data_IF_566631679159
#
_entry.id   IF_566631679159
#
_cell.length_a   1.000
_cell.length_b   1.000
_cell.length_c   1.000
_cell.angle_alpha   90.00
_cell.angle_beta   90.00
_cell.angle_gamma   90.00
#
_symmetry.space_group_name_H-M   'P 1'
#
loop_
_entity.id
_entity.type
_entity.pdbx_description
1 polymer ?
#
# COMPACT_ATOMS: atom_id res chain seq x y z
N UNK A 1 -19.68 -2.71 -17.10
CA UNK A 1 -18.54 -3.11 -16.34
C UNK A 1 -17.74 -2.43 -15.42
N UNK A 2 -17.96 -0.87 -15.42
CA UNK A 2 -17.09 0.23 -15.18
C UNK A 2 -17.18 0.50 -13.89
N UNK A 3 -18.92 0.58 -13.43
CA UNK A 3 -19.02 0.96 -12.39
C UNK A 3 -18.54 0.58 -11.03
N UNK A 4 -19.14 -0.56 -11.18
CA UNK A 4 -18.80 -2.02 -10.04
C UNK A 4 -17.48 -1.92 -9.42
N UNK A 5 -16.15 -1.96 -10.52
CA UNK A 5 -15.22 -1.44 -10.05
C UNK A 5 -14.48 -0.24 -9.41
N UNK A 6 -15.22 1.24 -10.16
CA UNK A 6 -14.88 2.21 -8.92
C UNK A 6 -15.74 2.44 -7.77
N UNK A 7 -16.27 1.69 -7.41
CA UNK A 7 -16.83 1.11 -6.31
C UNK A 7 -16.13 0.73 -5.53
N UNK A 8 -15.79 -0.25 -5.72
CA UNK A 8 -15.09 -1.73 -4.92
C UNK A 8 -13.01 -0.98 -4.68
N UNK A 9 -12.99 -0.10 -5.92
CA UNK A 9 -11.43 -0.09 -5.77
C UNK A 9 -11.02 0.90 -4.53
N UNK A 10 -11.56 1.82 -3.94
CA UNK A 10 -11.26 2.50 -2.34
C UNK A 10 -10.82 0.73 -1.58
N UNK A 11 -12.09 0.17 -1.67
CA UNK A 11 -11.41 -1.07 -0.20
C UNK A 11 -10.17 -2.13 -0.43
N UNK A 12 -9.65 -1.90 -1.63
CA UNK A 12 -8.13 -2.18 -1.85
C UNK A 12 -7.29 -1.84 -0.63
N UNK A 13 -7.12 -0.70 0.06
CA UNK A 13 -6.15 -0.31 1.50
C UNK A 13 -6.46 -0.90 2.88
N UNK A 14 -8.51 -1.25 2.43
CA UNK A 14 -8.60 -2.16 4.00
C UNK A 14 -8.48 -3.21 3.60
N UNK A 15 -8.63 -3.94 2.10
CA UNK A 15 -7.51 -5.63 2.03
C UNK A 15 -6.17 -5.22 2.09
N UNK A 16 -5.57 -4.49 1.90
CA UNK A 16 -3.92 -4.44 2.40
C UNK A 16 -3.96 -4.35 4.17
N UNK A 17 -4.41 -4.05 4.97
CA UNK A 17 -4.75 -3.86 6.17
C UNK A 17 -4.50 -5.32 6.59
N UNK A 18 -5.72 -5.58 5.99
CA UNK A 18 -6.13 -7.38 6.60
C UNK A 18 -5.24 -8.32 6.23
N UNK A 19 -4.37 -8.01 5.19
CA UNK A 19 -3.17 -9.03 4.82
C UNK A 19 -2.06 -8.83 5.28
N UNK A 20 -1.92 -7.37 5.55
CA UNK A 20 -0.40 -7.37 6.09
C UNK A 20 -0.37 -7.44 8.00
N UNK A 21 -1.72 -7.33 8.48
CA UNK A 21 -1.83 -8.12 9.62
C UNK A 21 -1.95 -9.47 9.62
N UNK A 22 -2.89 -10.07 8.63
CA UNK A 22 -2.45 -11.95 8.51
C UNK A 22 -1.16 -12.08 8.49
N UNK A 23 -0.41 -11.19 7.37
CA UNK A 23 1.15 -11.89 7.46
C UNK A 23 1.66 -11.73 8.75
N UNK A 24 1.30 -10.81 9.53
CA UNK A 24 2.40 -10.53 10.79
C UNK A 24 2.01 -11.60 12.07
N UNK A 25 0.82 -11.71 11.65
CA UNK A 25 0.45 -12.77 13.06
C UNK A 25 0.42 -14.26 12.03
N UNK A 26 0.70 -14.85 11.24
CA UNK A 26 1.27 -15.96 10.71
C UNK A 26 2.81 -16.25 11.08
N UNK A 27 3.64 -15.24 11.29
CA UNK A 27 4.92 -15.67 11.70
C UNK A 27 4.76 -14.22 12.92
N UNK A 28 5.30 -15.11 14.47
CA UNK A 28 4.93 -14.43 15.32
C UNK A 28 6.79 -14.77 16.14
N UNK A 29 7.40 -15.46 15.33
CA UNK A 29 8.96 -15.45 15.97
C UNK A 29 9.55 -14.12 15.20
N UNK A 30 10.72 -14.05 16.45
CA UNK A 30 11.30 -12.77 16.35
C UNK A 30 12.24 -13.25 15.18
N UNK A 31 12.39 -12.25 13.60
CA UNK A 31 13.28 -12.37 12.91
C UNK A 31 14.39 -12.42 13.16
N UNK A 32 16.03 -12.86 12.98
CA UNK A 32 16.81 -12.62 13.28
C UNK A 32 17.31 -11.60 12.45
N UNK A 33 17.88 -10.37 13.04
CA UNK A 33 18.61 -9.67 12.76
C UNK A 33 19.89 -9.73 11.83
N UNK A 34 20.08 -8.91 11.16
CA UNK A 34 21.07 -8.72 10.02
C UNK A 34 22.77 -9.22 10.52
N UNK A 35 22.85 -8.41 11.68
CA UNK A 35 24.23 -9.13 12.14
C UNK A 35 23.87 -10.43 12.93
N UNK A 36 22.92 -11.44 12.60
CA UNK A 36 22.87 -12.31 13.70
C UNK A 36 23.63 -13.54 13.24
N UNK A 37 24.47 -14.52 13.50
CA UNK A 37 25.38 -15.55 13.84
C UNK A 37 24.44 -16.33 12.50
N UNK A 38 25.30 -17.32 11.56
CA UNK A 38 24.97 -18.09 10.63
C UNK A 38 23.90 -19.06 10.95
N UNK A 39 24.43 -19.71 12.06
CA UNK A 39 23.84 -20.59 13.10
C UNK A 39 22.49 -19.89 13.69
N UNK A 40 22.26 -18.91 14.18
CA UNK A 40 21.08 -18.17 14.60
C UNK A 40 19.81 -18.16 13.50
N UNK A 41 20.66 -18.04 12.22
CA UNK A 41 19.81 -17.68 10.88
C UNK A 41 19.38 -19.15 10.16
N UNK A 42 20.27 -19.63 10.71
CA UNK A 42 19.93 -21.36 10.23
C UNK A 42 18.69 -21.65 11.03
N UNK A 43 18.86 -22.07 12.19
CA UNK A 43 17.83 -22.52 13.56
C UNK A 43 16.67 -21.75 13.07
N UNK A 44 16.43 -20.45 13.19
CA UNK A 44 15.09 -19.94 12.71
C UNK A 44 14.51 -20.56 11.61
N UNK A 45 15.06 -20.66 10.46
CA UNK A 45 14.37 -20.71 9.21
C UNK A 45 14.03 -22.48 9.26
N UNK A 46 15.17 -23.30 9.73
CA UNK A 46 14.59 -24.77 10.19
C UNK A 46 13.65 -24.80 11.23
N UNK A 47 13.49 -23.98 12.50
CA UNK A 47 12.21 -23.75 13.28
C UNK A 47 10.61 -23.06 13.25
N UNK A 48 10.61 -22.43 11.86
CA UNK A 48 9.66 -21.40 11.77
C UNK A 48 9.18 -21.56 10.39
N UNK A 49 9.86 -22.59 9.51
CA UNK A 49 9.71 -22.58 7.85
C UNK A 49 8.09 -22.55 7.70
N UNK A 50 7.00 -23.17 7.71
CA UNK A 50 6.12 -22.59 7.57
C UNK A 50 5.49 -21.58 7.67
N UNK A 51 6.02 -20.87 8.45
CA UNK A 51 5.59 -19.57 9.30
C UNK A 51 5.65 -18.50 8.39
N UNK A 52 7.14 -18.71 8.30
CA UNK A 52 8.05 -17.70 7.53
C UNK A 52 7.60 -18.08 5.87
N UNK A 53 7.13 -18.96 5.46
CA UNK A 53 6.40 -19.49 4.14
C UNK A 53 5.23 -18.84 4.07
N UNK A 54 4.38 -18.91 4.58
CA UNK A 54 2.80 -18.55 4.90
C UNK A 54 3.55 -16.79 4.74
N UNK A 55 3.96 -16.24 5.99
CA UNK A 55 3.95 -14.93 5.94
C UNK A 55 4.31 -14.10 4.79
N UNK A 56 5.75 -14.94 3.96
CA UNK A 56 6.50 -14.05 3.19
C UNK A 56 5.09 -14.03 1.91
N UNK A 57 4.46 -15.16 1.77
CA UNK A 57 3.59 -15.42 0.64
C UNK A 57 2.17 -13.78 1.31
N UNK A 58 1.69 -14.22 2.13
CA UNK A 58 0.60 -13.31 2.77
C UNK A 58 1.44 -11.44 2.50
N UNK A 59 2.52 -11.25 2.61
CA UNK A 59 3.11 -9.86 2.82
C UNK A 59 3.23 -9.73 1.18
N UNK A 60 3.83 -10.85 0.46
CA UNK A 60 3.93 -10.32 -1.15
C UNK A 60 2.26 -9.87 -1.52
N UNK A 61 1.41 -10.53 -1.02
CA UNK A 61 -0.02 -10.26 -1.83
C UNK A 61 -0.23 -8.75 -1.40
N UNK A 62 0.07 -8.87 0.27
CA UNK A 62 -0.98 -7.21 0.90
C UNK A 62 0.12 -6.14 -0.19
N UNK A 63 1.14 -6.59 -0.24
CA UNK A 63 2.13 -4.96 -1.01
C UNK A 63 1.89 -4.92 -2.53
N UNK A 64 1.43 -6.56 -3.40
CA UNK A 64 0.44 -6.10 -4.36
C UNK A 64 -0.53 -5.62 -4.47
N UNK A 65 -1.30 -5.77 -3.45
CA UNK A 65 -2.84 -4.82 -2.92
C UNK A 65 -2.45 -3.16 -3.17
N UNK A 66 -1.23 -2.97 -2.14
CA UNK A 66 -1.10 -1.28 -1.74
C UNK A 66 -0.71 -0.95 -3.57
N UNK A 67 -0.32 -1.21 -5.21
CA UNK A 67 -0.23 -0.78 -6.00
C UNK A 67 -1.67 -0.69 -6.69
N UNK A 68 -2.73 -1.54 -6.36
CA UNK A 68 -4.26 -1.21 -6.40
C UNK A 68 -4.84 0.04 -5.80
N UNK A 69 -4.00 -0.12 -4.77
CA UNK A 69 -4.70 1.29 -3.62
C UNK A 69 -3.76 2.56 -4.10
N UNK A 70 -2.93 2.52 -4.34
CA UNK A 70 -2.17 3.88 -5.14
C UNK A 70 -2.94 4.27 -6.51
N UNK A 71 -3.60 3.42 -7.26
CA UNK A 71 -3.92 3.14 -7.97
C UNK A 71 -5.25 4.18 -8.04
N UNK A 72 -6.33 3.86 -6.93
CA UNK A 72 -7.25 3.95 -6.50
C UNK A 72 -7.48 5.10 -5.93
N UNK A 73 -6.17 5.54 -5.61
CA UNK A 73 -6.24 6.89 -4.62
C UNK A 73 -5.48 7.99 -5.71
N UNK A 74 -5.06 7.29 -6.67
CA UNK A 74 -4.53 8.54 -7.50
C UNK A 74 -5.90 8.62 -8.11
N UNK A 75 -6.59 7.77 -8.67
CA UNK A 75 -8.00 8.19 -9.03
C UNK A 75 -8.69 8.82 -8.62
N UNK A 76 -9.26 8.75 -7.82
CA UNK A 76 -9.72 9.54 -6.38
C UNK A 76 -9.73 10.87 -6.39
N UNK A 77 -7.92 11.32 -6.49
CA UNK A 77 -7.26 12.70 -6.28
C UNK A 77 -7.37 13.54 -7.70
N UNK A 78 -6.93 12.68 -8.87
CA UNK A 78 -7.31 13.59 -9.90
C UNK A 78 -8.58 14.16 -10.33
N UNK A 79 -9.86 14.15 -9.24
CA UNK A 79 -11.44 14.38 -9.63
C UNK A 79 -11.14 16.35 -9.25
N UNK A 80 -9.73 16.68 -8.95
CA UNK A 80 -9.32 18.22 -8.38
C UNK A 80 -7.66 18.61 -9.30
N UNK A 81 -8.27 19.46 -10.06
CA UNK A 81 -7.34 19.83 -11.43
C UNK A 81 -5.56 20.22 -10.37
N UNK A 82 -5.71 20.72 -9.42
CA UNK A 82 -4.63 20.59 -8.46
C UNK A 82 -3.96 19.63 -7.99
N UNK A 83 -4.32 18.46 -8.29
CA UNK A 83 -3.73 17.30 -7.19
C UNK A 83 -3.16 16.78 -8.88
N UNK A 84 -2.93 16.98 -10.04
CA UNK A 84 -2.96 16.32 -11.36
C UNK A 84 -1.79 15.45 -11.49
N UNK A 85 -0.64 16.21 -11.13
CA UNK A 85 0.78 16.00 -10.96
C UNK A 85 1.13 14.73 -9.85
N UNK A 86 0.93 15.45 -8.78
CA UNK A 86 1.03 14.29 -7.77
C UNK A 86 0.65 12.46 -7.86
N UNK A 87 -0.48 12.46 -8.49
CA UNK A 87 -0.90 11.31 -8.19
C UNK A 87 -0.37 10.25 -9.43
N UNK A 88 0.49 11.18 -9.80
CA UNK A 88 1.68 9.99 -10.47
C UNK A 88 2.57 9.40 -10.07
N UNK A 89 3.28 10.37 -8.67
CA UNK A 89 4.02 10.26 -7.38
C UNK A 89 3.86 9.63 -6.65
N UNK A 90 2.55 9.36 -6.50
CA UNK A 90 1.83 8.71 -5.46
C UNK A 90 1.42 6.93 -6.02
N UNK A 91 1.02 7.15 -7.46
CA UNK A 91 1.30 5.83 -8.09
C UNK A 91 3.22 4.81 -8.02
N UNK A 92 3.98 5.70 -8.35
CA UNK A 92 5.37 6.02 -8.58
C UNK A 92 5.56 5.02 -7.01
N UNK A 93 5.28 5.85 -5.66
CA UNK A 93 5.41 5.48 -4.54
C UNK A 93 4.86 4.06 -4.07
N UNK A 94 3.77 3.91 -4.71
CA UNK A 94 3.18 2.70 -4.23
C UNK A 94 3.57 1.53 -4.71
N UNK A 95 4.22 1.42 -6.12
CA UNK A 95 5.11 0.50 -7.25
C UNK A 95 6.58 0.43 -6.33
N UNK A 96 7.36 1.36 -6.10
CA UNK A 96 8.65 1.11 -5.15
C UNK A 96 8.55 0.34 -3.83
N UNK A 97 7.69 0.46 -2.88
CA UNK A 97 6.77 -0.19 -1.55
C UNK A 97 6.88 -1.55 -2.20
N UNK A 98 6.42 -1.34 -2.89
CA UNK A 98 5.73 -3.41 -3.59
C UNK A 98 7.00 -3.87 -3.90
N UNK A 99 7.84 -3.43 -4.95
CA UNK A 99 8.46 -3.81 -5.80
C UNK A 99 10.06 -4.41 -4.84
N UNK A 100 10.43 -3.15 -3.46
CA UNK A 100 10.58 -3.60 -2.67
C UNK A 100 10.73 -4.70 -1.85
N UNK A 101 9.37 -5.03 -1.47
CA UNK A 101 9.02 -5.99 -0.58
C UNK A 101 8.61 -7.69 -1.03
N UNK A 102 8.18 -7.27 -2.04
CA UNK A 102 7.86 -8.40 -3.05
C UNK A 102 9.45 -8.69 -3.53
N UNK A 103 10.30 -8.29 -3.57
CA UNK A 103 11.62 -8.81 -3.87
C UNK A 103 12.57 -9.58 -2.50
N UNK A 104 12.17 -8.80 -1.08
CA UNK A 104 12.65 -9.02 0.13
C UNK A 104 12.27 -10.51 0.78
N UNK A 105 10.58 -10.47 0.25
CA UNK A 105 9.50 -11.41 0.74
C UNK A 105 9.81 -12.47 -0.09
N UNK A 106 10.62 -12.26 -1.52
CA UNK A 106 10.78 -13.65 -2.44
C UNK A 106 12.20 -14.15 -1.68
N UNK A 107 13.11 -13.58 -0.95
CA UNK A 107 14.18 -14.07 -0.91
C UNK A 107 13.92 -15.03 0.53
N UNK A 108 13.06 -14.26 1.37
CA UNK A 108 12.66 -15.13 2.82
C UNK A 108 11.81 -16.20 2.30
N UNK A 109 11.06 -16.51 1.49
CA UNK A 109 10.25 -17.77 0.98
C UNK A 109 11.41 -18.60 0.68
N UNK A 110 12.07 -18.15 -0.43
CA UNK A 110 13.04 -19.14 -0.61
C UNK A 110 14.18 -19.75 -0.11
N UNK A 111 14.69 -18.68 0.97
CA UNK A 111 15.18 -18.99 1.89
C UNK A 111 14.95 -20.66 3.14
N UNK A 112 13.65 -19.98 3.21
CA UNK A 112 12.24 -20.74 4.26
C UNK A 112 12.36 -22.52 3.11
N UNK A 113 12.00 -21.93 1.56
CA UNK A 113 11.89 -23.30 0.92
C UNK A 113 12.70 -24.40 0.74
N UNK A 114 14.23 -23.68 0.20
CA UNK A 114 15.36 -24.34 0.00
C UNK A 114 16.63 -24.46 0.79
N UNK A 115 16.00 -24.57 2.35
CA UNK A 115 17.00 -24.27 3.15
C UNK A 115 18.65 -24.86 3.07
N UNK A 116 17.49 -26.56 2.76
CA UNK A 116 19.07 -27.13 2.56
C UNK A 116 19.96 -27.20 1.37
N UNK A 117 19.84 -26.58 0.41
CA UNK A 117 20.71 -25.92 -0.52
C UNK A 117 21.80 -24.92 -0.60
N UNK A 118 21.38 -23.92 0.76
CA UNK A 118 22.29 -23.08 1.57
C UNK A 118 23.32 -23.24 2.28
N UNK A 119 24.90 -23.10 1.77
CA UNK A 119 25.74 -22.75 3.45
C UNK A 119 25.27 -22.34 4.01
N UNK A 120 26.03 -21.95 5.04
CA UNK A 120 25.68 -20.58 6.50
C UNK A 120 26.28 -19.87 5.81
N UNK A 121 26.98 -19.45 5.03
CA UNK A 121 27.60 -18.18 4.80
C UNK A 121 27.26 -17.42 3.65
N UNK A 122 26.06 -18.10 2.74
CA UNK A 122 24.66 -17.67 2.02
C UNK A 122 23.93 -17.55 2.46
N UNK A 123 23.23 -18.58 3.63
CA UNK A 123 22.12 -17.91 4.76
C UNK A 123 22.10 -16.69 5.25
N UNK A 124 23.80 -16.50 5.67
CA UNK A 124 23.87 -15.28 6.48
C UNK A 124 23.83 -14.30 5.37
N UNK A 125 24.29 -13.92 4.14
CA UNK A 125 24.11 -13.07 2.79
C UNK A 125 23.04 -12.80 2.58
N UNK A 126 21.85 -13.73 2.54
CA UNK A 126 20.49 -13.67 2.27
C UNK A 126 19.85 -13.02 2.90
N UNK A 127 19.79 -13.27 4.71
CA UNK A 127 19.47 -12.69 5.76
C UNK A 127 19.87 -11.43 5.76
N UNK A 128 20.69 -11.07 5.56
CA UNK A 128 21.24 -9.13 5.35
C UNK A 128 21.27 -8.91 4.42
N UNK A 129 20.99 -9.19 3.01
CA UNK A 129 19.82 -8.62 1.71
C UNK A 129 18.70 -8.60 1.82
N UNK A 130 18.00 -9.10 2.70
CA UNK A 130 16.75 -9.56 2.75
C UNK A 130 16.18 -7.76 4.16
N UNK A 131 16.72 -8.03 4.77
CA UNK A 131 16.93 -6.57 5.34
C UNK A 131 17.16 -5.41 4.79
N UNK A 132 18.16 -5.51 3.94
CA UNK A 132 18.52 -4.14 3.70
C UNK A 132 17.65 -4.11 2.29
N UNK A 133 17.02 -4.85 1.61
CA UNK A 133 16.01 -4.44 0.83
C UNK A 133 14.46 -3.83 1.18
N UNK A 134 14.45 -3.44 2.39
CA UNK A 134 13.90 -2.63 3.39
C UNK A 134 13.77 -1.16 2.52
N UNK A 135 14.75 -0.83 2.41
CA UNK A 135 15.27 0.49 1.94
C UNK A 135 14.45 1.18 0.63
N UNK A 136 13.74 0.55 -0.57
CA UNK A 136 13.25 0.54 -1.24
C UNK A 136 11.73 1.11 -0.97
N UNK A 137 11.60 -0.20 -0.09
CA UNK A 137 10.08 0.25 0.90
C UNK A 137 10.00 1.70 1.52
N UNK A 138 11.03 1.80 1.93
CA UNK A 138 11.00 3.22 3.18
C UNK A 138 10.85 4.27 1.93
N UNK A 139 11.83 4.21 1.03
CA UNK A 139 12.20 5.17 0.04
C UNK A 139 10.53 5.34 -1.31
N UNK A 140 9.79 4.54 -1.19
CA UNK A 140 8.38 4.42 -1.80
C UNK A 140 7.50 4.50 -0.90
N UNK A 141 7.46 4.56 0.26
CA UNK A 141 6.61 5.09 1.32
C UNK A 141 6.72 6.67 1.74
N UNK A 142 8.40 7.08 1.75
CA UNK A 142 8.24 8.64 1.27
C UNK A 142 7.32 9.18 0.43
N UNK A 143 7.99 8.92 -0.88
CA UNK A 143 7.57 9.20 -2.18
C UNK A 143 5.99 9.47 -2.04
N UNK A 144 5.59 8.36 -1.86
CA UNK A 144 3.76 8.04 -1.47
C UNK A 144 3.34 8.81 -0.19
N UNK A 145 3.75 8.95 0.67
CA UNK A 145 3.19 9.52 1.55
C UNK A 145 2.89 11.03 1.56
N UNK A 146 4.33 11.83 1.41
CA UNK A 146 4.09 13.35 1.14
C UNK A 146 3.94 13.69 0.04
N UNK A 147 3.45 12.52 -1.03
CA UNK A 147 2.74 13.17 -2.52
C UNK A 147 1.10 13.16 -2.70
N UNK A 148 0.98 11.86 -1.91
CA UNK A 148 -0.51 11.48 -0.98
C UNK A 148 -1.00 12.79 -0.15
N UNK A 149 0.03 13.50 0.69
CA UNK A 149 -0.73 14.12 1.32
C UNK A 149 -0.76 15.53 1.10
N UNK A 150 0.46 16.24 0.25
CA UNK A 150 0.29 17.20 -0.36
C UNK A 150 -0.79 17.33 -1.55
N UNK A 151 -1.44 16.14 -2.14
CA UNK A 151 -2.21 15.96 -2.80
C UNK A 151 -3.77 16.15 -2.47
N UNK A 152 -3.70 15.85 -1.32
CA UNK A 152 -4.92 15.86 -0.43
C UNK A 152 -4.78 17.53 0.52
N UNK A 153 -3.90 18.10 0.81
CA UNK A 153 -4.47 19.44 1.43
C UNK A 153 -4.73 20.31 0.08
N UNK A 154 -3.95 20.13 -1.56
CA UNK A 154 -4.64 21.09 -2.32
C UNK A 154 -6.29 20.40 -3.05
N UNK A 155 -6.00 19.53 -2.89
CA UNK A 155 -7.20 18.94 -3.76
C UNK A 155 -8.62 18.98 -3.13
N UNK A 156 -9.00 19.51 -1.53
CA UNK A 156 -10.10 19.36 -0.96
C UNK A 156 -10.91 17.66 -0.97
N UNK A 157 -10.49 16.51 -1.90
CA UNK A 157 -11.50 16.16 -2.18
C UNK A 157 -11.60 14.83 -0.45
N UNK A 158 -10.11 15.14 0.44
CA UNK A 158 -10.47 14.10 1.58
C UNK A 158 -9.95 14.77 3.21
N UNK A 159 -10.20 14.73 4.05
CA UNK A 159 -10.45 15.98 5.41
C UNK A 159 -8.34 16.68 5.15
N UNK A 160 -8.52 18.08 5.61
CA UNK A 160 -7.10 18.36 5.45
C UNK A 160 -5.84 17.38 6.82
N UNK A 161 -6.86 16.93 7.39
CA UNK A 161 -5.42 16.22 8.31
C UNK A 161 -5.15 15.08 8.03
N UNK A 162 -5.82 14.32 6.92
CA UNK A 162 -5.36 13.17 6.49
C UNK A 162 -3.81 13.51 5.95
N UNK A 163 -3.95 14.45 4.82
CA UNK A 163 -3.13 14.72 4.25
C UNK A 163 -1.57 15.35 5.12
N UNK A 164 -1.77 15.78 6.15
CA UNK A 164 -0.71 15.89 6.80
C UNK A 164 0.22 14.83 7.99
N UNK A 165 -1.18 14.12 8.26
CA UNK A 165 -0.95 12.70 8.42
C UNK A 165 0.31 11.83 7.55
N UNK A 166 -0.35 11.75 6.01
CA UNK A 166 0.35 11.23 5.48
C UNK A 166 1.63 11.57 5.08
N UNK A 167 2.26 13.23 5.32
CA UNK A 167 3.45 13.60 5.05
C UNK A 167 3.84 13.10 6.14
N UNK A 168 3.93 13.57 7.38
CA UNK A 168 4.47 13.05 9.27
C UNK A 168 4.67 11.20 8.84
N UNK A 169 3.95 10.54 8.34
CA UNK A 169 4.08 9.50 7.84
C UNK A 169 5.30 9.02 7.15
N UNK A 170 5.17 9.54 5.73
CA UNK A 170 6.74 9.76 4.45
C UNK A 170 7.69 10.10 4.82
N UNK A 171 7.56 11.60 5.89
CA UNK A 171 9.00 11.99 6.61
C UNK A 171 9.42 10.43 8.21
N UNK A 172 8.30 10.27 8.62
CA UNK A 172 9.37 9.65 9.35
C UNK A 172 9.54 7.95 8.93
N UNK A 173 8.56 7.17 7.74
CA UNK A 173 9.35 6.45 6.99
C UNK A 173 11.05 6.04 6.71
N UNK A 174 11.74 7.37 6.26
CA UNK A 174 13.24 7.76 6.31
C UNK A 174 13.95 7.75 7.04
N UNK A 175 13.69 7.84 8.69
CA UNK A 175 14.23 8.12 10.06
C UNK A 175 14.17 6.78 10.41
N UNK A 176 15.39 5.59 10.37
CA UNK A 176 15.89 4.70 11.26
C UNK A 176 14.70 4.16 12.39
N UNK A 177 14.40 4.79 13.41
CA UNK A 177 14.22 4.17 14.54
C UNK A 177 13.11 4.52 14.89
N UNK A 178 12.18 5.32 13.75
CA UNK A 178 10.61 5.39 13.49
C UNK A 178 9.84 4.54 12.48
N UNK A 179 10.87 4.32 11.49
CA UNK A 179 10.26 3.86 10.33
C UNK A 179 9.29 2.57 10.38
N UNK A 180 9.46 1.89 11.48
CA UNK A 180 8.48 0.51 11.58
C UNK A 180 7.10 0.96 12.36
N UNK A 181 7.12 2.42 13.48
CA UNK A 181 6.38 2.82 13.94
C UNK A 181 5.55 3.55 12.29
N UNK A 182 6.11 4.00 11.70
CA UNK A 182 5.68 4.79 10.26
C UNK A 182 4.92 4.14 9.61
N UNK A 183 5.72 2.74 9.30
CA UNK A 183 4.54 1.75 8.71
C UNK A 183 3.25 1.36 8.63
N UNK A 184 3.57 1.27 10.64
CA UNK A 184 1.92 0.74 11.17
C UNK A 184 0.83 1.67 10.77
N UNK A 185 1.64 3.02 11.04
CA UNK A 185 0.73 4.55 11.40
C UNK A 185 0.17 4.78 9.29
N UNK A 186 1.02 3.81 8.51
CA UNK A 186 0.53 3.62 7.36
C UNK A 186 -0.82 2.71 6.91
N UNK A 187 -0.50 1.51 7.73
CA UNK A 187 -1.45 0.69 7.24
C UNK A 187 -3.13 1.19 8.20
N UNK A 188 -2.48 1.90 9.18
CA UNK A 188 -3.78 2.64 9.87
C UNK A 188 -4.31 3.87 8.56
N UNK A 189 -3.88 4.60 8.32
CA UNK A 189 -3.79 5.89 7.71
C UNK A 189 -4.67 4.98 6.19
N UNK A 190 -3.77 4.08 5.55
CA UNK A 190 -4.76 3.72 4.18
C UNK A 190 -6.18 2.94 4.57
N UNK A 191 -6.30 2.01 5.54
CA UNK A 191 -7.85 1.76 6.46
C UNK A 191 -8.56 3.03 6.80
N UNK A 192 -8.10 4.12 6.86
CA UNK A 192 -8.96 5.11 7.16
C UNK A 192 -8.99 5.65 5.80
N UNK A 193 -8.22 5.92 4.86
CA UNK A 193 -8.68 6.47 3.57
C UNK A 193 -9.65 5.98 2.76
N UNK A 194 -9.12 4.58 3.08
CA UNK A 194 -9.77 3.41 2.27
C UNK A 194 -11.50 3.54 2.48
N UNK A 195 -11.68 3.81 3.87
CA UNK A 195 -12.69 3.65 4.01
C UNK A 195 -13.93 5.44 3.75
N UNK A 196 -13.30 6.26 4.04
CA UNK A 196 -13.84 7.95 3.63
C UNK A 196 -14.09 7.58 2.69
N UNK A 197 -12.97 7.31 1.61
CA UNK A 197 -13.47 7.25 -0.34
C UNK A 197 -14.09 5.93 -0.73
N UNK A 198 -14.40 5.13 0.10
CA UNK A 198 -15.85 3.86 -0.02
C UNK A 198 -17.03 4.64 0.09
N UNK A 199 -17.30 5.88 1.39
CA UNK A 199 -18.11 6.56 2.12
C UNK A 199 -18.72 7.33 0.74
N UNK A 200 -18.18 8.19 0.15
CA UNK A 200 -17.87 9.06 -0.17
C UNK A 200 -18.42 8.88 -1.95
N UNK A 201 -17.74 7.89 -2.20
CA UNK A 201 -18.20 7.27 -3.80
C UNK A 201 -19.49 6.90 -3.98
N UNK A 202 -20.19 7.03 -2.46
CA UNK A 202 -21.76 6.54 -2.19
C UNK A 202 -22.57 7.25 -3.03
N UNK A 203 -22.12 8.83 -2.42
CA UNK A 203 -23.01 9.52 -2.35
C UNK A 203 -22.89 10.83 -3.74
N UNK A 204 -22.29 10.26 -4.68
CA UNK A 204 -22.28 10.93 -5.71
C UNK A 204 -22.95 10.08 -6.81
N UNK A 205 -24.36 9.80 -6.27
CA UNK A 205 -25.32 9.00 -7.53
C UNK A 205 -25.40 10.49 -8.29
N UNK A 206 -25.95 10.02 -9.77
CA UNK A 206 -26.10 11.87 -10.67
C UNK A 206 -27.72 11.70 -10.17
N UNK A 207 -27.96 12.84 -9.89
CA UNK A 207 -29.42 13.19 -9.75
C UNK A 207 -30.38 12.78 -11.38
N UNK A 208 -31.03 11.73 -11.19
CA UNK A 208 -32.26 11.33 -12.39
C UNK A 208 -31.99 12.24 -13.26
N UNK A 209 -31.17 12.54 -14.19
CA UNK A 209 -31.59 13.11 -15.99
C UNK A 209 -32.90 13.60 -15.57
N UNK A 210 -32.84 14.83 -15.59
CA UNK A 210 -34.29 15.67 -15.69
C UNK A 210 -35.05 15.84 -16.94
N UNK A 211 -35.83 15.15 -16.55
CA UNK A 211 -36.58 15.03 -17.68
C UNK A 211 -37.21 16.02 -19.10
N UNK A 212 -36.68 15.88 -19.71
CA UNK A 212 -36.29 16.77 -21.18
C UNK A 212 -37.97 17.89 -21.00
N UNK A 213 -37.91 18.60 -20.90
CA UNK A 213 -39.23 19.65 -20.69
C UNK A 213 -39.59 19.49 -22.45
N UNK A 214 -41.13 19.20 -22.37
CA UNK A 214 -41.55 19.79 -23.77
C UNK A 214 -41.60 20.55 -24.35
N UNK A 215 -41.21 20.71 -25.36
CA UNK A 215 -41.09 21.99 -25.92
C UNK A 215 -42.07 22.84 -26.36
N UNK A 216 -42.51 23.41 -26.42
CA UNK A 216 -44.07 24.20 -26.73
C UNK A 216 -43.90 23.90 -28.31
N UNK A 217 -44.90 23.58 -29.01
CA UNK A 217 -44.56 23.19 -30.32
C UNK A 217 -44.69 25.11 -30.43
N UNK A 218 -43.89 24.81 -31.68
CA UNK A 218 -43.65 26.05 -32.57
C UNK A 218 -44.96 25.55 -33.78
N UNK A 219 -45.97 26.57 -33.17
CA UNK A 219 -47.12 26.53 -34.12
C UNK A 219 -46.72 27.13 -35.51
N UNK A 220 -47.05 26.75 -36.80
CA UNK A 220 -46.50 27.13 -37.63
C UNK A 220 -47.60 28.55 -38.08
N UNK A 221 -47.11 29.36 -38.91
CA UNK A 221 -48.06 30.02 -39.53
C UNK A 221 -47.84 29.84 -40.67
N UNK A 222 -49.87 29.44 -41.33
CA UNK A 222 -49.65 29.56 -42.66
C UNK A 222 -49.51 30.81 -43.62
#
# INVERSE_FOLDING_TARGET
MTDRWSRLAPLTGVLFAVLAVAAAFSNSAESPEASASPAKVLAYYAGHRSEVETSAILFALAFLVVVLFAGALRSYLRRTAAAEGLGALVLAGGVMMSVGALVGTSIEYGVAHNLHSFTLSELHTLNFLSDELFLPVIAGGFVFGVSAGIAILRGAALPKWLGWVAIVIGIAAIVPPVSFPALLAFLVWSLVVSILMYMRTGTDEPAPAATPTPQPGVGGIA
#
